data_IF_584535710289
#
_entry.id   IF_584535710289
#
_cell.length_a   1.000
_cell.length_b   1.000
_cell.length_c   1.000
_cell.angle_alpha   90.00
_cell.angle_beta   90.00
_cell.angle_gamma   90.00
#
_symmetry.space_group_name_H-M   'P 1'
#
loop_
_entity.id
_entity.type
_entity.pdbx_description
1 polymer ?
#
# COMPACT_ATOMS: atom_id res chain seq x y z
N UNK A 1 -12.79 23.16 -23.01
CA UNK A 1 -13.25 24.73 -23.40
C UNK A 1 -12.71 25.63 -24.25
N UNK A 2 -13.74 26.18 -25.17
CA UNK A 2 -13.00 26.86 -26.16
C UNK A 2 -12.74 28.49 -26.18
N UNK A 3 -11.43 29.02 -26.74
CA UNK A 3 -11.17 30.17 -26.41
C UNK A 3 -11.98 31.17 -26.79
N UNK A 4 -12.75 32.32 -26.18
CA UNK A 4 -13.75 33.38 -26.72
C UNK A 4 -13.08 34.17 -27.36
N UNK A 5 -11.90 34.17 -27.90
CA UNK A 5 -10.92 35.12 -29.14
C UNK A 5 -11.20 34.61 -29.91
N UNK A 6 -10.67 33.59 -29.74
CA UNK A 6 -10.10 32.66 -31.03
C UNK A 6 -10.67 31.31 -31.65
N UNK A 7 -12.04 30.72 -30.87
CA UNK A 7 -12.93 29.79 -31.00
C UNK A 7 -11.74 28.64 -30.77
N UNK A 8 -10.53 28.05 -31.06
CA UNK A 8 -9.64 27.29 -30.74
C UNK A 8 -10.04 26.33 -29.70
N UNK A 9 -9.92 25.56 -29.43
CA UNK A 9 -10.08 24.19 -28.21
C UNK A 9 -9.39 24.40 -27.39
N UNK A 10 -9.21 24.68 -26.36
CA UNK A 10 -8.03 24.63 -25.36
C UNK A 10 -7.99 23.41 -24.40
N UNK A 11 -6.20 22.56 -25.01
CA UNK A 11 -6.24 21.25 -24.31
C UNK A 11 -4.98 21.31 -24.01
N UNK A 12 -5.47 21.71 -22.51
CA UNK A 12 -4.43 22.54 -21.55
C UNK A 12 -4.75 23.22 -20.32
N UNK A 13 -3.63 22.89 -18.91
CA UNK A 13 -3.75 23.58 -18.05
C UNK A 13 -2.98 24.73 -18.38
N UNK A 14 -3.26 25.60 -19.46
CA UNK A 14 -2.08 26.81 -19.71
C UNK A 14 -2.80 28.22 -19.21
N UNK A 15 -1.79 29.38 -18.35
CA UNK A 15 -2.89 30.51 -18.26
C UNK A 15 -2.56 31.01 -19.84
N UNK A 16 -2.55 30.63 -21.16
CA UNK A 16 -2.42 31.26 -22.56
C UNK A 16 -3.22 30.46 -22.96
N UNK A 17 -3.98 30.47 -24.27
CA UNK A 17 -4.45 29.94 -25.54
C UNK A 17 -3.32 29.85 -26.66
N UNK A 18 -2.77 28.25 -26.76
CA UNK A 18 -1.87 27.76 -27.41
C UNK A 18 -1.67 28.51 -28.73
N UNK A 19 -3.25 28.75 -30.03
CA UNK A 19 -3.35 29.13 -31.26
C UNK A 19 -3.30 30.63 -31.02
N UNK A 20 -3.40 31.85 -30.31
CA UNK A 20 -3.89 33.10 -30.30
C UNK A 20 -3.30 34.30 -29.23
N UNK A 21 -2.64 33.29 -28.22
CA UNK A 21 -1.84 33.79 -27.29
C UNK A 21 -2.78 34.90 -25.82
N UNK A 22 -3.73 34.92 -25.78
CA UNK A 22 -5.35 35.47 -25.49
C UNK A 22 -5.32 34.53 -24.06
N UNK A 23 -4.70 35.48 -22.82
CA UNK A 23 -4.65 34.87 -21.58
C UNK A 23 -5.82 34.31 -21.42
N UNK A 24 -6.38 33.11 -20.85
CA UNK A 24 -7.55 32.38 -20.57
C UNK A 24 -7.50 32.13 -19.23
N UNK A 25 -8.76 33.04 -18.79
CA UNK A 25 -8.88 32.95 -16.84
C UNK A 25 -9.95 31.63 -16.59
N UNK A 26 -8.26 30.61 -16.57
CA UNK A 26 -8.84 29.34 -16.07
C UNK A 26 -8.93 29.93 -14.36
N UNK A 27 -10.26 29.61 -14.23
CA UNK A 27 -11.07 29.06 -13.18
C UNK A 27 -10.05 27.89 -12.72
N UNK A 28 -9.22 27.84 -11.77
CA UNK A 28 -8.29 27.03 -11.18
C UNK A 28 -9.81 25.80 -10.84
N UNK A 29 -9.75 24.92 -11.43
CA UNK A 29 -10.94 23.77 -11.41
C UNK A 29 -10.10 23.00 -10.45
N UNK A 30 -10.49 23.57 -9.03
CA UNK A 30 -10.67 23.07 -7.50
C UNK A 30 -10.85 21.46 -8.29
N UNK A 31 -9.70 20.46 -8.33
CA UNK A 31 -10.42 18.83 -8.57
C UNK A 31 -11.50 18.89 -7.03
N UNK A 32 -12.64 18.94 -7.45
CA UNK A 32 -13.56 18.94 -6.40
C UNK A 32 -13.72 17.31 -6.62
N UNK A 33 -12.75 16.60 -6.35
CA UNK A 33 -12.77 15.10 -5.99
C UNK A 33 -11.77 15.20 -5.17
N UNK A 34 -11.22 15.58 -4.12
CA UNK A 34 -10.76 14.71 -3.18
C UNK A 34 -11.74 15.30 -1.85
N UNK A 35 -12.64 14.13 -1.28
CA UNK A 35 -13.15 14.75 -0.32
C UNK A 35 -12.39 15.22 0.97
N UNK A 36 -11.74 16.44 0.85
CA UNK A 36 -11.25 17.40 1.92
C UNK A 36 -12.61 17.41 3.22
N UNK A 37 -12.69 16.16 3.91
CA UNK A 37 -13.04 16.23 5.40
C UNK A 37 -11.47 16.90 5.47
N UNK A 38 -11.70 17.97 6.30
CA UNK A 38 -10.24 18.56 6.98
C UNK A 38 -10.91 18.03 8.51
N UNK A 39 -9.62 17.85 9.29
CA UNK A 39 -9.47 17.29 10.18
C UNK A 39 -9.37 18.55 11.33
N UNK A 40 -10.82 18.80 11.61
CA UNK A 40 -10.59 19.84 12.86
C UNK A 40 -11.13 19.62 14.07
N UNK A 41 -10.24 19.93 15.21
CA UNK A 41 -10.32 19.68 16.12
C UNK A 41 -10.55 20.61 17.29
N UNK A 42 -11.54 20.43 18.09
CA UNK A 42 -11.92 21.00 19.38
C UNK A 42 -10.99 20.97 20.46
N UNK A 43 -9.85 21.81 20.71
CA UNK A 43 -9.15 22.23 21.95
C UNK A 43 -9.36 23.62 22.45
N UNK A 44 -10.26 23.07 24.13
CA UNK A 44 -10.32 24.27 24.74
C UNK A 44 -11.49 24.97 24.15
N UNK A 45 -12.40 24.71 23.62
CA UNK A 45 -13.48 25.46 23.13
C UNK A 45 -12.73 26.20 21.58
N UNK A 46 -11.66 25.69 21.23
CA UNK A 46 -11.30 26.75 20.20
C UNK A 46 -10.91 25.50 18.66
N UNK A 47 -11.76 26.03 17.51
CA UNK A 47 -11.79 24.41 16.53
C UNK A 47 -11.00 24.84 15.91
N UNK A 48 -9.74 23.53 15.90
CA UNK A 48 -8.31 23.99 15.04
C UNK A 48 -8.52 22.94 13.43
N UNK A 49 -8.49 23.43 12.75
CA UNK A 49 -7.39 23.02 11.46
C UNK A 49 -6.39 22.24 11.85
N UNK A 50 -6.78 21.44 11.97
CA UNK A 50 -5.54 20.05 11.86
C UNK A 50 -4.94 19.37 10.55
N UNK A 51 -5.66 19.81 9.63
CA UNK A 51 -5.28 19.77 8.20
C UNK A 51 -4.51 20.43 7.55
N UNK A 52 -4.75 21.81 8.33
CA UNK A 52 -4.06 22.63 7.53
C UNK A 52 -2.84 22.85 8.62
N UNK A 53 -2.52 22.97 9.81
CA UNK A 53 -2.05 22.84 10.14
C UNK A 53 -0.52 21.45 10.22
N UNK A 54 -0.86 20.66 9.66
CA UNK A 54 -0.08 19.02 9.05
C UNK A 54 0.18 19.77 7.39
N UNK A 55 -0.14 20.42 6.50
CA UNK A 55 0.20 20.99 5.37
C UNK A 55 1.58 21.83 5.58
N UNK A 56 1.24 23.05 7.10
CA UNK A 56 2.21 23.38 7.07
C UNK A 56 3.52 23.24 7.75
N UNK A 57 3.20 22.38 8.63
CA UNK A 57 4.51 21.52 9.73
C UNK A 57 5.23 20.64 9.62
N UNK A 58 4.19 19.62 8.61
CA UNK A 58 4.74 18.62 9.12
C UNK A 58 6.20 18.15 8.89
N UNK A 59 7.12 19.00 8.14
CA UNK A 59 8.29 18.49 8.57
C UNK A 59 8.94 18.98 9.77
N UNK A 60 8.09 19.84 10.59
CA UNK A 60 8.44 20.84 11.91
C UNK A 60 7.87 20.76 12.85
N UNK A 61 7.80 19.30 13.45
CA UNK A 61 6.47 19.24 14.28
C UNK A 61 6.42 20.36 16.06
N UNK A 62 7.91 20.42 15.89
CA UNK A 62 8.08 21.35 17.06
C UNK A 62 7.70 22.67 17.00
N UNK A 63 7.47 23.29 15.52
CA UNK A 63 6.91 24.25 15.00
C UNK A 63 4.84 24.27 15.11
N UNK A 64 4.61 23.68 14.74
CA UNK A 64 3.33 22.71 14.74
C UNK A 64 2.89 22.58 15.98
N UNK A 65 3.28 21.93 17.41
CA UNK A 65 2.97 22.07 18.07
C UNK A 65 3.13 23.77 19.15
N UNK A 66 4.43 24.57 19.09
CA UNK A 66 4.33 25.74 19.04
C UNK A 66 2.94 26.38 18.34
N UNK A 67 2.58 26.30 17.26
CA UNK A 67 1.56 27.12 16.38
C UNK A 67 -0.01 26.56 17.73
N UNK A 68 0.29 25.38 17.99
CA UNK A 68 -1.43 24.50 18.42
C UNK A 68 -1.26 25.65 19.92
N UNK A 69 -0.25 25.80 20.87
CA UNK A 69 -0.38 26.56 22.37
C UNK A 69 -0.81 27.79 21.74
N UNK A 70 -0.26 28.10 21.07
CA UNK A 70 -0.28 30.21 20.88
C UNK A 70 -1.83 29.75 20.38
N UNK A 71 -2.51 28.85 19.63
CA UNK A 71 -4.02 28.86 19.47
C UNK A 71 -4.91 28.70 20.16
N UNK A 72 -4.56 27.50 20.87
CA UNK A 72 -5.15 27.32 21.93
C UNK A 72 -5.36 26.86 23.16
N UNK A 73 -4.16 28.16 23.75
CA UNK A 73 -3.84 28.35 24.59
C UNK A 73 -3.41 26.77 25.72
N UNK A 74 -3.32 25.91 24.92
CA UNK A 74 -2.79 24.52 26.00
C UNK A 74 -1.69 24.87 26.20
N UNK A 75 -1.19 23.35 27.56
CA UNK A 75 0.00 23.32 28.07
C UNK A 75 0.78 22.34 26.20
N UNK A 76 2.74 22.34 26.74
CA UNK A 76 2.91 21.80 25.95
C UNK A 76 2.53 20.28 25.83
N UNK A 77 2.58 19.61 27.27
CA UNK A 77 2.12 18.18 26.87
C UNK A 77 0.51 18.04 26.31
N UNK A 78 -0.35 18.92 26.24
CA UNK A 78 -1.47 18.75 26.23
C UNK A 78 -1.60 18.63 24.16
N UNK A 79 -1.00 20.03 23.66
CA UNK A 79 -0.81 20.10 21.97
C UNK A 79 0.00 19.05 21.57
N UNK A 80 1.34 18.81 22.09
CA UNK A 80 1.70 17.56 21.75
C UNK A 80 0.73 16.52 21.98
N UNK A 81 -0.07 15.73 22.47
CA UNK A 81 -1.14 15.03 22.19
C UNK A 81 -1.88 14.99 20.86
N UNK A 82 -2.51 16.22 20.84
CA UNK A 82 -3.12 16.60 19.73
C UNK A 82 -2.28 16.32 18.65
N UNK A 83 -1.61 17.12 18.45
CA UNK A 83 -0.74 16.94 17.00
C UNK A 83 0.05 15.64 16.82
N UNK A 84 0.28 14.68 17.74
CA UNK A 84 0.63 13.43 17.67
C UNK A 84 -0.25 12.47 17.36
N UNK A 85 -1.72 12.75 17.18
CA UNK A 85 -2.84 12.22 17.51
C UNK A 85 -3.45 12.36 15.86
N UNK A 86 -3.48 13.38 15.56
CA UNK A 86 -3.97 14.40 14.48
C UNK A 86 -2.96 14.29 13.09
N UNK A 87 -1.49 14.14 13.43
CA UNK A 87 -0.15 14.12 12.48
C UNK A 87 -0.30 12.20 11.95
N UNK A 88 -0.85 11.06 12.78
CA UNK A 88 -1.03 9.96 12.54
C UNK A 88 -2.26 9.54 11.77
N UNK A 89 -3.43 10.60 12.04
CA UNK A 89 -4.35 10.34 10.98
C UNK A 89 -4.00 10.50 9.93
N UNK A 90 -3.35 11.74 9.88
CA UNK A 90 -3.85 13.00 8.48
C UNK A 90 -2.34 11.87 7.71
N UNK A 91 -1.45 11.72 8.09
CA UNK A 91 -0.58 10.67 7.88
C UNK A 91 -0.80 9.61 6.48
N UNK A 92 -1.96 8.72 7.37
CA UNK A 92 -3.02 7.84 6.95
C UNK A 92 -3.73 8.76 5.84
N UNK A 93 -4.42 9.45 5.96
CA UNK A 93 -5.29 10.17 5.20
C UNK A 93 -4.48 10.68 3.94
N UNK A 94 -3.58 11.38 4.42
CA UNK A 94 -2.58 12.15 3.08
C UNK A 94 -0.99 11.17 2.89
N UNK A 95 -1.86 10.00 2.41
CA UNK A 95 -0.72 9.15 1.55
C UNK A 95 -0.39 9.69 0.61
N UNK A 96 0.43 10.69 0.82
CA UNK A 96 0.91 12.17 0.05
C UNK A 96 1.52 12.00 -1.31
N UNK A 97 0.72 13.12 -2.05
CA UNK A 97 0.96 13.70 -3.79
C UNK A 97 2.77 13.35 -3.74
N UNK A 98 3.32 13.50 -2.51
CA UNK A 98 4.44 13.69 -2.83
C UNK A 98 5.64 12.76 -2.34
N UNK A 99 5.28 11.21 -2.13
CA UNK A 99 5.89 10.47 -2.15
C UNK A 99 5.70 9.72 -3.54
N UNK A 100 7.55 9.36 -3.78
CA UNK A 100 8.24 8.34 -5.04
C UNK A 100 6.73 7.19 -5.21
N UNK A 101 6.40 7.05 -6.33
CA UNK A 101 5.30 5.58 -6.61
C UNK A 101 5.73 4.53 -5.93
N UNK A 102 6.79 4.31 -5.97
CA UNK A 102 8.11 3.08 -5.19
C UNK A 102 7.73 2.95 -3.80
N UNK A 103 7.76 3.93 -3.34
CA UNK A 103 6.93 3.90 -1.55
C UNK A 103 5.75 3.62 -1.15
N UNK A 104 4.87 4.04 -1.99
CA UNK A 104 3.57 4.19 -1.76
C UNK A 104 2.91 3.00 -2.35
N UNK A 105 3.47 2.04 -3.02
CA UNK A 105 3.66 1.17 -3.57
C UNK A 105 3.64 -0.36 -2.59
N UNK A 106 4.97 0.11 -1.66
CA UNK A 106 5.30 -0.79 -0.99
C UNK A 106 4.60 -1.01 0.47
N UNK A 107 3.82 0.69 1.07
CA UNK A 107 2.96 0.83 1.63
C UNK A 107 1.45 -0.01 1.92
N UNK A 108 1.01 0.11 0.55
CA UNK A 108 -0.01 -0.19 0.14
C UNK A 108 -0.24 -1.93 -0.06
N UNK A 109 1.00 -2.41 -0.32
CA UNK A 109 1.26 -4.36 -0.66
C UNK A 109 1.38 -4.65 0.67
N UNK A 110 2.26 -4.09 1.58
CA UNK A 110 2.05 -4.33 2.87
C UNK A 110 0.59 -4.61 3.86
N UNK A 111 -0.18 -3.49 3.53
CA UNK A 111 -1.35 -3.16 4.01
C UNK A 111 -2.20 -4.91 3.63
N UNK A 112 -2.28 -4.29 2.71
CA UNK A 112 -2.82 -5.87 1.85
C UNK A 112 -2.49 -6.82 1.94
N UNK A 113 -1.42 -6.78 2.47
CA UNK A 113 -1.15 -8.29 2.45
C UNK A 113 -1.38 -8.72 4.25
N UNK A 114 -1.15 -7.95 4.84
CA UNK A 114 -1.72 -7.90 6.00
C UNK A 114 -3.41 -8.67 6.49
N UNK A 115 -3.73 -7.64 5.15
CA UNK A 115 -5.81 -7.96 5.68
C UNK A 115 -5.88 -9.15 5.17
N UNK A 116 -5.07 -9.66 3.53
CA UNK A 116 -5.78 -10.82 3.12
C UNK A 116 -5.10 -12.32 3.61
N UNK A 117 -3.87 -11.95 4.73
CA UNK A 117 -3.69 -13.13 5.56
C UNK A 117 -4.58 -13.79 6.41
N UNK A 118 -5.19 -12.18 7.44
CA UNK A 118 -6.06 -12.40 8.50
C UNK A 118 -7.35 -13.02 7.88
N UNK A 119 -7.43 -12.59 6.74
CA UNK A 119 -9.32 -13.21 6.21
C UNK A 119 -9.11 -14.65 6.01
N UNK A 120 -7.28 -14.99 5.31
CA UNK A 120 -7.59 -16.49 4.56
C UNK A 120 -7.37 -17.31 6.18
N UNK A 121 -6.79 -16.67 7.02
CA UNK A 121 -6.74 -17.80 8.77
C UNK A 121 -7.97 -17.54 9.29
N UNK A 122 -8.87 -16.47 9.13
CA UNK A 122 -10.25 -16.50 9.83
C UNK A 122 -11.22 -17.87 8.60
N UNK A 123 -11.06 -17.88 7.27
CA UNK A 123 -11.66 -18.74 6.17
C UNK A 123 -10.63 -20.03 5.91
N UNK A 124 -9.95 -20.11 6.88
CA UNK A 124 -8.82 -21.67 7.07
C UNK A 124 -8.73 -22.09 5.60
N UNK A 125 -8.15 -20.81 4.77
CA UNK A 125 -8.20 -20.46 3.67
C UNK A 125 -6.38 -20.47 3.28
N UNK A 126 -5.79 -21.69 2.47
CA UNK A 126 -3.93 -21.22 2.44
C UNK A 126 -4.05 -20.29 1.41
N UNK A 127 -3.20 -19.62 1.99
CA UNK A 127 -2.73 -18.45 1.19
C UNK A 127 -0.63 -18.54 1.40
N UNK A 128 -0.92 -17.43 0.08
CA UNK A 128 1.19 -17.39 0.24
C UNK A 128 1.26 -16.48 1.13
N UNK A 129 2.71 -17.22 2.09
CA UNK A 129 3.17 -16.13 2.82
C UNK A 129 3.61 -14.68 2.79
N UNK A 130 3.97 -14.94 1.52
CA UNK A 130 4.57 -13.63 1.01
C UNK A 130 3.59 -12.41 0.37
N UNK A 131 2.48 -12.93 -0.11
CA UNK A 131 2.11 -11.67 -0.30
C UNK A 131 -0.01 -11.83 -0.17
N UNK A 132 -0.27 -13.23 0.38
CA UNK A 132 -1.57 -13.42 1.37
C UNK A 132 -2.62 -13.72 0.21
N UNK A 133 -1.66 -13.70 -1.64
CA UNK A 133 -2.95 -14.11 -2.22
C UNK A 133 -3.00 -15.77 -1.96
N UNK A 134 -4.06 -16.07 -2.59
CA UNK A 134 -5.31 -17.67 -2.32
C UNK A 134 -4.59 -18.33 -3.61
N UNK A 135 -4.23 -17.63 -4.19
CA UNK A 135 -4.22 -18.04 -5.73
C UNK A 135 -2.53 -18.85 -6.20
N UNK A 136 -2.44 -20.38 -5.82
CA UNK A 136 -1.70 -21.02 -5.52
C UNK A 136 -1.49 -22.20 -6.22
N UNK A 137 -0.77 -22.78 -6.63
CA UNK A 137 -0.38 -23.96 -7.26
C UNK A 137 -0.05 -25.02 -6.41
N UNK A 138 -0.12 -26.14 -6.63
CA UNK A 138 0.70 -27.48 -5.78
C UNK A 138 1.09 -28.19 -7.12
N UNK A 139 2.47 -28.21 -7.28
CA UNK A 139 2.88 -29.71 -8.27
C UNK A 139 3.70 -30.76 -6.81
N UNK A 140 3.34 -31.88 -7.45
CA UNK A 140 4.20 -33.04 -6.56
C UNK A 140 5.49 -32.90 -7.60
N UNK A 141 6.29 -32.91 -6.59
CA UNK A 141 7.58 -33.34 -7.48
C UNK A 141 7.88 -34.68 -7.17
N UNK A 142 7.53 -35.26 -8.86
CA UNK A 142 7.92 -37.02 -9.84
C UNK A 142 8.73 -37.18 -9.14
N UNK A 143 8.51 -38.66 -9.17
CA UNK A 143 9.31 -39.61 -8.93
C UNK A 143 10.33 -39.47 -10.08
N UNK A 144 11.87 -38.83 -9.32
CA UNK A 144 13.09 -38.83 -10.39
C UNK A 144 13.43 -40.31 -10.55
N UNK A 145 13.26 -39.97 -12.08
CA UNK A 145 13.63 -41.38 -12.90
C UNK A 145 15.43 -41.69 -12.76
N UNK A 146 16.41 -41.09 -12.36
CA UNK A 146 17.82 -41.31 -11.89
C UNK A 146 17.44 -41.96 -10.74
N UNK A 147 16.85 -41.72 -9.72
CA UNK A 147 16.25 -42.52 -8.32
C UNK A 147 16.46 -43.78 -8.74
N UNK A 148 15.63 -44.71 -9.38
CA UNK A 148 14.89 -45.82 -9.72
C UNK A 148 16.31 -46.43 -10.85
N UNK A 149 17.11 -45.81 -11.21
CA UNK A 149 18.29 -46.26 -12.41
C UNK A 149 19.74 -47.18 -10.81
N UNK A 150 19.66 -46.15 -10.63
CA UNK A 150 20.82 -46.51 -8.81
C UNK A 150 20.40 -47.58 -8.31
N UNK A 151 18.75 -47.35 -7.69
CA UNK A 151 18.09 -48.58 -7.03
C UNK A 151 18.44 -50.20 -8.12
N UNK A 152 18.25 -49.72 -8.81
CA UNK A 152 17.83 -51.38 -9.77
C UNK A 152 19.38 -51.80 -9.86
N UNK A 153 20.43 -51.03 -10.11
CA UNK A 153 21.91 -51.64 -10.42
C UNK A 153 22.45 -52.36 -8.79
N UNK A 154 22.04 -51.63 -7.93
CA UNK A 154 22.44 -52.27 -6.67
C UNK A 154 21.61 -52.96 -5.79
N UNK A 155 20.64 -53.46 -6.35
CA UNK A 155 19.76 -54.19 -5.37
C UNK A 155 18.75 -55.16 -5.87
N UNK A 156 18.89 -55.64 -7.20
CA UNK A 156 18.41 -56.80 -7.66
C UNK A 156 17.13 -57.02 -7.79
N UNK A 157 16.43 -56.23 -8.01
CA UNK A 157 14.91 -56.37 -8.45
C UNK A 157 13.61 -55.85 -6.98
N UNK A 158 14.76 -55.87 -6.00
CA UNK A 158 13.60 -55.71 -4.47
C UNK A 158 13.82 -54.30 -3.92
N UNK A 159 14.39 -53.43 -5.18
CA UNK A 159 14.66 -52.22 -4.35
C UNK A 159 13.37 -51.00 -4.68
N UNK A 160 12.37 -51.75 -5.24
CA UNK A 160 11.37 -50.61 -5.67
C UNK A 160 10.26 -50.16 -4.76
N UNK A 161 10.19 -51.33 -3.12
CA UNK A 161 9.32 -51.21 -2.58
C UNK A 161 9.85 -49.94 -1.39
N UNK A 162 11.11 -49.99 -1.46
CA UNK A 162 11.60 -48.89 -0.26
C UNK A 162 11.33 -47.49 -1.43
N UNK A 163 10.88 -47.11 -2.39
CA UNK A 163 10.73 -45.82 -2.71
C UNK A 163 9.81 -45.07 -2.56
N UNK A 164 8.85 -44.84 -1.46
CA UNK A 164 8.03 -43.60 -0.90
C UNK A 164 8.74 -43.23 0.24
N UNK A 165 10.00 -43.41 0.66
CA UNK A 165 10.51 -42.37 1.79
C UNK A 165 10.95 -41.30 1.19
N UNK A 166 9.78 -40.37 0.57
CA UNK A 166 10.46 -39.30 0.74
C UNK A 166 9.62 -38.39 -0.79
N UNK A 167 8.70 -39.41 -1.57
CA UNK A 167 7.92 -39.37 -2.66
C UNK A 167 6.81 -37.74 -2.47
N UNK A 168 6.29 -37.74 -0.22
CA UNK A 168 5.16 -36.71 -0.61
C UNK A 168 5.66 -35.49 -0.30
N UNK A 169 6.58 -34.45 -0.49
CA UNK A 169 7.04 -33.30 -0.58
C UNK A 169 6.03 -32.36 -1.74
N UNK A 170 4.85 -32.31 -1.14
CA UNK A 170 4.47 -31.33 -2.25
C UNK A 170 4.86 -29.65 -2.14
N UNK A 171 5.67 -29.34 -3.51
CA UNK A 171 5.61 -27.84 -3.48
C UNK A 171 4.30 -27.03 -4.13
N UNK A 172 4.52 -26.03 -3.13
CA UNK A 172 3.78 -24.63 -3.70
C UNK A 172 4.31 -23.80 -4.17
N UNK A 173 3.52 -23.21 -5.30
CA UNK A 173 3.78 -22.06 -5.93
C UNK A 173 2.77 -20.87 -5.74
N UNK A 174 2.96 -19.84 -5.31
CA UNK A 174 1.99 -18.65 -5.27
C UNK A 174 2.41 -18.15 -7.28
N UNK A 175 0.73 -18.04 -7.64
CA UNK A 175 1.14 -17.21 -8.78
C UNK A 175 1.23 -16.24 -8.93
N UNK A 176 0.70 -15.62 -8.07
CA UNK A 176 0.84 -14.05 -7.87
C UNK A 176 2.37 -13.25 -7.87
N UNK A 177 3.22 -13.76 -6.68
CA UNK A 177 4.52 -13.46 -6.24
C UNK A 177 5.52 -14.61 -6.69
N UNK A 178 5.08 -15.51 -7.41
CA UNK A 178 6.28 -16.56 -7.48
C UNK A 178 6.85 -17.60 -6.55
N UNK A 179 6.50 -17.01 -5.25
CA UNK A 179 7.06 -17.74 -3.96
C UNK A 179 6.69 -19.40 -4.11
N UNK A 180 7.39 -19.81 -3.54
CA UNK A 180 7.47 -21.53 -3.46
C UNK A 180 7.91 -21.99 -2.13
N UNK A 181 7.00 -22.41 -2.03
CA UNK A 181 6.60 -23.21 -0.10
C UNK A 181 6.70 -24.79 -0.29
N UNK A 182 7.14 -25.64 0.87
CA UNK A 182 6.53 -27.04 0.64
C UNK A 182 5.38 -27.05 1.94
N UNK A 183 4.32 -27.54 1.45
CA UNK A 183 3.47 -28.10 2.21
C UNK A 183 3.47 -28.70 3.15
N UNK A 184 2.70 -28.19 4.34
CA UNK A 184 2.97 -29.56 5.79
C UNK A 184 4.20 -28.81 6.88
N UNK A 185 5.02 -27.86 6.41
CA UNK A 185 6.05 -27.52 7.24
C UNK A 185 5.78 -26.56 8.28
N UNK A 186 4.90 -26.94 9.50
CA UNK A 186 4.90 -25.65 10.40
C UNK A 186 5.90 -25.22 11.03
#
# INVERSE_FOLDING_TARGET
MFCSNCGAEITGIGKFCSSCGVAVETEIIEDNNIKSNDLIVDANGIEINMTEIYRKYRKEKVNAIKNVMEISGLNIKEAKKIVDFSFEELKINFIDDTMSNSEKEKIIQNQNRKNNIEKAQQESVACCPKCGSTSLTAQKKGFGIGKAMVGASLTGGIGLVAGNLGAKKVRVTCLNCGKQFWAGKK
#
